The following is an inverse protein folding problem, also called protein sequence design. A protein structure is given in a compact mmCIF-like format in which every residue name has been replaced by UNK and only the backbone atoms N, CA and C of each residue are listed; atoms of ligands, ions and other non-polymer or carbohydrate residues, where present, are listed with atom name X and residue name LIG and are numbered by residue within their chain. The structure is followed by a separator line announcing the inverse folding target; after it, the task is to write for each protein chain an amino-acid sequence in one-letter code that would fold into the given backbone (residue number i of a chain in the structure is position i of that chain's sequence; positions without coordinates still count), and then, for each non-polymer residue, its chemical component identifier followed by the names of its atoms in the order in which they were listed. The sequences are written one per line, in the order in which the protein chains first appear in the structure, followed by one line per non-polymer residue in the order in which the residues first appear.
data_IF_226122474356
#
_entry.id   IF_226122474356
#
_cell.length_a   1.000
_cell.length_b   1.000
_cell.length_c   1.000
_cell.angle_alpha   90.00
_cell.angle_beta   90.00
_cell.angle_gamma   90.00
#
_symmetry.space_group_name_H-M   'P 1'
#
loop_
_entity.id
_entity.type
_entity.pdbx_description
1 polymer ?
#
# COMPACT_ATOMS: atom_id res chain seq x y z
N UNK A 1 -6.82 -0.08 3.87
CA UNK A 1 -5.13 0.52 4.21
C UNK A 1 -3.99 0.06 3.77
N UNK A 2 -4.05 -0.87 3.74
CA UNK A 2 -2.66 -1.12 2.97
C UNK A 2 -2.82 -0.79 1.43
N UNK A 3 -4.09 -1.03 0.52
CA UNK A 3 -4.65 -0.63 -0.87
C UNK A 3 -3.44 0.91 -1.08
N UNK A 4 -3.16 1.69 0.15
CA UNK A 4 -2.06 3.21 -0.22
C UNK A 4 -1.22 2.34 0.93
N UNK A 5 -1.37 1.89 2.00
CA UNK A 5 0.02 1.61 2.32
C UNK A 5 1.03 0.72 1.50
N UNK A 6 0.70 0.19 0.35
CA UNK A 6 1.39 -1.00 -0.57
C UNK A 6 1.89 0.35 -1.63
N UNK A 7 0.30 0.27 -1.74
CA UNK A 7 0.40 1.79 -3.16
C UNK A 7 2.10 2.94 -2.80
N UNK A 8 1.59 3.31 -1.61
CA UNK A 8 2.53 4.71 -1.24
C UNK A 8 3.83 3.79 -0.91
N UNK A 9 3.37 2.56 -0.10
CA UNK A 9 5.34 2.39 0.24
C UNK A 9 5.64 1.55 -1.07
N UNK A 10 5.01 0.90 -2.12
CA UNK A 10 5.58 1.00 -3.43
C UNK A 10 6.32 2.13 -4.29
N UNK A 11 5.66 2.81 -4.32
CA UNK A 11 6.23 4.25 -4.79
C UNK A 11 7.27 5.18 -3.91
N UNK A 12 7.08 4.70 -2.86
CA UNK A 12 8.41 5.10 -1.94
C UNK A 12 9.65 4.32 -2.35
N UNK A 13 9.67 3.38 -2.36
CA UNK A 13 10.40 2.25 -2.89
C UNK A 13 10.88 2.16 -4.28
N UNK A 14 9.95 3.01 -5.08
CA UNK A 14 10.56 3.53 -7.00
C UNK A 14 10.78 4.92 -6.30
N UNK A 15 10.43 5.36 -6.14
CA UNK A 15 11.25 7.05 -5.79
C UNK A 15 12.37 6.76 -4.58
N UNK A 16 12.47 5.84 -3.99
CA UNK A 16 14.08 5.68 -3.35
C UNK A 16 14.96 5.24 -4.56
N UNK A 17 14.57 4.42 -5.10
CA UNK A 17 15.46 3.78 -6.37
C UNK A 17 15.73 4.52 -7.24
N UNK A 18 14.87 5.35 -7.25
CA UNK A 18 15.18 6.65 -8.47
C UNK A 18 16.10 7.58 -8.11
N UNK A 19 15.89 7.85 -6.89
CA UNK A 19 16.72 9.10 -5.97
C UNK A 19 17.91 8.85 -5.79
N UNK A 20 18.29 7.74 -5.47
CA UNK A 20 19.65 6.88 -5.35
C UNK A 20 20.91 7.11 -6.03
N UNK A 21 19.89 7.01 -7.51
CA UNK A 21 20.78 7.11 -8.68
C UNK A 21 21.24 8.33 -9.31
N UNK A 22 21.20 9.77 -8.69
CA UNK A 22 21.53 10.62 -8.80
C UNK A 22 22.95 11.30 -8.28
N UNK A 23 23.92 11.62 -9.37
CA UNK A 23 25.44 11.52 -8.62
C UNK A 23 25.52 12.43 -8.31
N UNK A 24 24.87 13.48 -7.80
CA UNK A 24 25.25 14.59 -6.81
C UNK A 24 23.82 14.69 -5.85
N UNK A 25 24.39 15.22 -4.89
CA UNK A 25 23.25 15.08 -3.98
C UNK A 25 22.02 15.96 -3.50
N UNK A 26 21.22 16.25 -4.40
CA UNK A 26 19.84 16.66 -4.63
C UNK A 26 18.74 15.51 -4.46
N UNK A 27 18.91 14.06 -4.03
CA UNK A 27 17.73 13.43 -4.20
C UNK A 27 17.03 13.43 -2.93
N UNK A 28 17.68 13.93 -1.90
CA UNK A 28 16.70 13.66 -0.54
C UNK A 28 15.74 14.83 -0.55
N UNK A 29 15.79 16.09 -0.67
CA UNK A 29 15.01 17.03 -0.71
C UNK A 29 14.11 16.55 -1.62
N UNK A 30 13.90 16.45 -2.94
CA UNK A 30 12.66 16.05 -3.76
C UNK A 30 12.32 14.93 -3.58
N UNK A 31 12.44 13.98 -2.59
CA UNK A 31 11.79 12.63 -2.13
C UNK A 31 10.84 13.03 -0.67
N UNK A 32 11.93 13.69 -0.44
CA UNK A 32 10.91 14.64 0.65
C UNK A 32 10.01 15.25 0.61
N UNK A 33 9.92 16.30 -0.35
CA UNK A 33 8.99 16.87 -0.67
C UNK A 33 7.54 15.94 -1.75
N UNK A 34 8.27 14.30 -2.02
CA UNK A 34 6.85 13.97 -2.25
C UNK A 34 6.41 12.99 -1.32
N UNK A 35 7.08 12.65 -0.29
CA UNK A 35 6.57 12.43 0.88
C UNK A 35 5.56 13.07 1.62
N UNK A 36 6.01 14.34 1.61
CA UNK A 36 5.36 15.30 2.37
C UNK A 36 3.35 15.71 1.17
N UNK A 37 3.68 15.84 -0.23
CA UNK A 37 2.20 15.12 -0.76
C UNK A 37 1.82 14.39 -0.78
N UNK A 38 2.59 12.73 -0.39
CA UNK A 38 1.96 11.86 0.00
C UNK A 38 1.46 11.64 1.16
N UNK A 39 1.95 12.36 2.01
CA UNK A 39 1.39 12.09 3.79
C UNK A 39 1.11 13.51 4.17
N UNK A 40 0.84 14.59 3.98
CA UNK A 40 0.99 15.85 4.25
C UNK A 40 -0.53 16.30 4.30
N UNK A 41 -1.81 15.30 3.37
CA UNK A 41 -2.56 16.21 3.17
C UNK A 41 -3.75 14.74 3.32
N UNK A 42 -5.24 15.05 3.38
CA UNK A 42 -6.19 13.81 3.29
C UNK A 42 -6.14 13.59 2.02
N UNK A 43 -6.01 12.18 1.36
CA UNK A 43 -6.37 11.98 -0.04
C UNK A 43 -7.65 11.52 -0.80
N UNK A 44 -7.71 11.97 -1.23
CA UNK A 44 -8.82 12.65 -2.14
C UNK A 44 -9.21 10.64 -3.35
N UNK A 45 -10.57 10.91 -2.82
CA UNK A 45 -10.61 9.07 -3.44
C UNK A 45 -12.26 9.76 -4.14
N UNK A 46 -11.84 8.80 -5.84
CA UNK A 46 -13.22 9.18 -6.43
C UNK A 46 -13.70 7.63 -6.31
N UNK A 47 -15.13 7.92 -7.29
CA UNK A 47 -15.15 6.65 -8.00
C UNK A 47 -14.62 6.07 -9.60
N UNK A 48 -14.53 5.56 -9.79
CA UNK A 48 -14.60 5.59 -11.44
C UNK A 48 -14.67 3.53 -11.78
N UNK A 49 -14.75 3.96 -13.33
CA UNK A 49 -15.32 2.98 -14.04
C UNK A 49 -13.84 2.35 -14.66
N UNK A 50 -13.95 1.10 -14.95
CA UNK A 50 -12.81 0.42 -15.30
C UNK A 50 -12.23 0.31 -15.93
N UNK A 51 -13.34 0.85 -17.30
CA UNK A 51 -12.98 1.54 -18.69
C UNK A 51 -12.16 2.61 -19.03
N UNK A 52 -11.98 3.58 -17.78
CA UNK A 52 -10.86 4.46 -17.84
C UNK A 52 -9.36 4.15 -17.73
N UNK A 53 -9.37 2.78 -17.51
CA UNK A 53 -7.85 2.35 -17.46
C UNK A 53 -7.53 1.20 -17.79
N UNK A 54 -7.08 1.60 -19.62
CA UNK A 54 -7.35 0.75 -20.56
C UNK A 54 -5.86 -0.55 -20.39
N UNK A 55 -5.14 0.16 -19.42
CA UNK A 55 -3.57 -0.79 -19.17
C UNK A 55 -3.73 -1.67 -17.82
N UNK A 56 -5.02 -1.76 -17.04
CA UNK A 56 -5.24 -2.52 -16.51
C UNK A 56 -5.37 -4.05 -16.54
N UNK A 57 -5.41 -5.26 -15.92
CA UNK A 57 -5.71 -6.39 -15.79
C UNK A 57 -6.80 -6.45 -15.54
N UNK A 58 -8.01 -6.19 -16.42
CA UNK A 58 -9.33 -6.43 -15.86
C UNK A 58 -9.56 -7.97 -15.79
N UNK A 59 -9.10 -8.85 -16.71
CA UNK A 59 -9.53 -10.35 -16.28
C UNK A 59 -9.08 -10.90 -14.95
N UNK A 60 -8.02 -9.96 -14.40
CA UNK A 60 -7.63 -10.14 -12.75
C UNK A 60 -8.82 -9.67 -11.67
N UNK A 61 -8.93 -8.31 -12.04
CA UNK A 61 -10.06 -7.99 -11.37
C UNK A 61 -11.50 -9.10 -11.40
N UNK A 62 -12.10 -9.02 -12.68
CA UNK A 62 -12.91 -9.78 -12.47
C UNK A 62 -12.95 -11.51 -12.13
N UNK A 63 -11.60 -12.24 -12.24
CA UNK A 63 -10.87 -13.27 -11.27
C UNK A 63 -11.26 -13.41 -9.50
N UNK A 64 -10.91 -12.38 -9.29
CA UNK A 64 -10.88 -11.80 -7.80
C UNK A 64 -12.29 -11.51 -7.22
N UNK A 65 -12.76 -11.28 -8.16
CA UNK A 65 -14.41 -10.68 -7.61
C UNK A 65 -15.22 -11.71 -8.00
N UNK A 66 -15.01 -12.90 -8.97
CA UNK A 66 -15.93 -13.58 -8.89
C UNK A 66 -15.58 -14.88 -7.84
N UNK A 67 -14.28 -15.23 -7.63
CA UNK A 67 -13.97 -15.56 -6.16
C UNK A 67 -14.35 -15.05 -5.21
N UNK A 68 -13.88 -14.16 -4.82
CA UNK A 68 -14.98 -13.08 -3.46
C UNK A 68 -16.12 -13.52 -3.17
N UNK A 69 -16.88 -13.36 -4.79
CA UNK A 69 -18.53 -13.40 -4.90
C UNK A 69 -18.85 -14.90 -4.31
N UNK A 70 -18.56 -15.66 -4.89
CA UNK A 70 -18.29 -17.05 -4.85
C UNK A 70 -18.51 -17.40 -3.32
N UNK A 71 -17.56 -16.48 -2.57
CA UNK A 71 -17.60 -16.88 -0.56
C UNK A 71 -18.13 -15.62 0.08
N UNK A 72 -19.21 -15.06 -0.83
CA UNK A 72 -20.09 -14.57 -0.28
C UNK A 72 -19.82 -13.10 -0.17
N UNK A 73 -19.09 -12.50 -0.28
CA UNK A 73 -18.53 -10.78 -0.47
C UNK A 73 -19.15 -10.50 -1.79
N UNK A 74 -19.98 -9.10 -1.31
CA UNK A 74 -20.64 -7.92 -2.06
C UNK A 74 -19.31 -7.18 -2.73
N UNK A 75 -19.55 -6.60 -4.05
CA UNK A 75 -18.86 -5.94 -4.55
C UNK A 75 -19.53 -4.35 -3.85
N UNK A 76 -18.26 -3.75 -3.72
CA UNK A 76 -18.79 -1.94 -3.14
C UNK A 76 -18.64 -0.87 -4.52
N UNK A 77 -17.47 -1.23 -4.89
CA UNK A 77 -17.26 -0.42 -6.52
C UNK A 77 -15.79 -0.56 -6.93
N UNK A 78 -15.52 0.38 -7.33
CA UNK A 78 -13.82 0.86 -7.87
C UNK A 78 -13.37 2.14 -7.55
N UNK A 79 -12.70 2.49 -7.00
CA UNK A 79 -11.83 3.53 -6.44
C UNK A 79 -11.07 4.15 -7.64
N UNK A 80 -10.18 5.39 -7.45
CA UNK A 80 -8.71 6.08 -7.81
C UNK A 80 -8.82 7.01 -6.65
N UNK A 81 -7.20 6.46 -6.51
CA UNK A 81 -6.64 8.05 -5.65
C UNK A 81 -5.99 9.01 -6.41
N UNK A 82 -7.02 10.06 -6.65
CA UNK A 82 -6.64 11.18 -7.42
C UNK A 82 -5.61 11.80 -6.48
N UNK A 83 -5.34 12.31 -5.47
CA UNK A 83 -3.65 12.50 -4.89
C UNK A 83 -2.54 11.60 -5.22
N UNK A 84 -2.97 10.48 -5.60
CA UNK A 84 -1.88 9.48 -5.75
C UNK A 84 -1.51 9.89 -7.50
N UNK A 85 -2.94 9.84 -7.85
CA UNK A 85 -2.87 9.94 -9.43
C UNK A 85 -2.22 11.41 -9.79
N UNK A 86 -1.98 12.08 -8.91
CA UNK A 86 -1.44 13.33 -9.25
C UNK A 86 0.01 13.27 -9.01
N UNK A 87 0.73 12.88 -8.06
CA UNK A 87 1.87 12.82 -8.00
C UNK A 87 2.44 11.11 -8.81
N UNK A 88 1.60 10.72 -9.03
CA UNK A 88 2.08 9.28 -10.34
C UNK A 88 1.02 9.47 -11.43
N UNK A 89 1.03 10.11 -12.15
CA UNK A 89 0.14 10.14 -13.56
C UNK A 89 0.34 9.10 -14.15
N UNK A 90 1.91 8.24 -14.70
CA UNK A 90 1.44 7.68 -15.85
C UNK A 90 1.24 6.02 -15.12
N UNK A 91 1.15 6.38 -13.48
CA UNK A 91 0.81 5.01 -13.06
C UNK A 91 -0.70 4.65 -12.70
N UNK A 92 -1.64 6.00 -13.27
CA UNK A 92 -2.83 5.53 -12.46
C UNK A 92 -3.42 4.18 -12.22
N UNK A 93 -3.91 3.85 -11.30
CA UNK A 93 -4.93 2.70 -10.72
C UNK A 93 -6.24 2.88 -10.17
N UNK A 94 -6.97 1.74 -10.76
CA UNK A 94 -7.94 1.99 -9.44
C UNK A 94 -8.39 0.61 -8.45
N UNK A 95 -8.92 0.61 -7.99
CA UNK A 95 -8.92 -0.63 -6.89
C UNK A 95 -10.66 -0.61 -6.51
N UNK A 96 -10.61 -2.16 -6.60
CA UNK A 96 -11.73 -3.01 -6.75
C UNK A 96 -12.19 -3.17 -4.78
N UNK A 97 -12.98 -2.95 -4.68
CA UNK A 97 -13.49 -3.06 -3.66
C UNK A 97 -14.51 -3.85 -3.36
N UNK A 98 -14.29 -4.68 -2.64
CA UNK A 98 -15.48 -5.73 -1.92
C UNK A 98 -15.81 -5.88 -0.25
N UNK A 99 -16.85 -6.91 0.58
CA UNK A 99 -16.56 -6.55 1.97
C UNK A 99 -17.44 -8.11 1.48
N UNK A 100 -16.81 -8.51 2.72
CA UNK A 100 -17.50 -10.26 3.21
C UNK A 100 -18.70 -9.81 3.59
N UNK A 101 -19.68 -10.94 3.23
CA UNK A 101 -20.49 -11.72 4.23
C UNK A 101 -21.23 -10.81 5.58
N UNK A 102 -20.18 -10.72 6.66
CA UNK A 102 -20.41 -10.35 7.98
C UNK A 102 -19.81 -8.79 8.03
N UNK A 103 -19.43 -8.29 6.84
CA UNK A 103 -19.62 -6.95 6.73
C UNK A 103 -18.21 -6.40 7.50
N UNK A 104 -17.03 -6.99 8.22
CA UNK A 104 -16.01 -7.25 9.12
C UNK A 104 -14.91 -6.82 7.91
N UNK A 105 -14.95 -7.42 6.78
CA UNK A 105 -13.66 -7.56 6.10
C UNK A 105 -13.45 -6.78 4.63
N UNK A 106 -12.93 -6.01 4.47
CA UNK A 106 -12.87 -5.00 3.49
C UNK A 106 -11.59 -5.91 2.35
N UNK A 107 -12.43 -6.55 1.55
CA UNK A 107 -11.15 -6.89 0.34
C UNK A 107 -11.36 -6.04 -0.40
N UNK A 108 -9.54 -6.00 -1.07
CA UNK A 108 -9.57 -4.57 -2.08
C UNK A 108 -8.64 -5.69 -3.06
N UNK A 109 -8.76 -5.32 -4.36
CA UNK A 109 -7.97 -6.00 -5.42
C UNK A 109 -7.61 -4.61 -6.37
N UNK A 110 -5.93 -5.28 -6.71
CA UNK A 110 -5.39 -3.60 -7.79
C UNK A 110 -4.37 -4.51 -8.14
N UNK A 111 -3.79 -4.15 -9.35
CA UNK A 111 -2.82 -3.71 -10.16
C UNK A 111 -2.23 -3.00 -10.69
N UNK A 112 -0.77 -3.02 -10.20
CA UNK A 112 0.14 -2.28 -10.86
C UNK A 112 1.53 -2.23 -11.29
N UNK A 113 1.29 -1.54 -12.60
CA UNK A 113 1.87 -1.79 -13.59
C UNK A 113 3.10 -0.28 -13.72
N UNK A 114 4.45 -0.77 -12.69
CA UNK A 114 4.67 -0.24 -12.50
C UNK A 114 6.19 0.25 -13.96
N UNK A 115 6.04 2.01 -14.39
CA UNK A 115 6.73 2.14 -15.66
C UNK A 115 7.78 3.42 -14.92
N UNK A 116 8.94 3.12 -16.42
CA UNK A 116 9.68 4.25 -16.11
C UNK A 116 11.05 3.27 -16.71
N UNK A 117 12.18 4.02 -17.20
CA UNK A 117 13.28 3.66 -18.25
C UNK A 117 14.16 2.45 -17.25
N UNK A 118 14.00 3.23 -16.08
CA UNK A 118 15.24 2.05 -14.94
C UNK A 118 14.10 0.96 -14.77
N UNK A 119 12.80 1.10 -14.11
CA UNK A 119 12.10 -0.50 -14.04
C UNK A 119 12.44 -1.23 -15.33
N UNK A 120 12.08 -0.64 -16.53
CA UNK A 120 12.14 -1.14 -17.82
C UNK A 120 13.14 -2.11 -17.93
N UNK A 121 13.97 -1.26 -17.72
CA UNK A 121 15.65 -2.43 -17.52
C UNK A 121 15.67 -3.05 -16.47
N UNK A 122 15.16 -3.53 -15.24
CA UNK A 122 15.28 -4.28 -14.27
C UNK A 122 14.05 -5.42 -15.11
N UNK A 123 13.06 -4.48 -15.00
CA UNK A 123 11.83 -5.91 -15.74
C UNK A 123 12.53 -6.94 -17.02
N UNK A 124 13.25 -6.35 -17.88
CA UNK A 124 13.96 -6.75 -18.86
C UNK A 124 14.93 -7.91 -18.47
N UNK A 125 15.31 -7.91 -17.49
CA UNK A 125 16.69 -9.02 -16.64
C UNK A 125 15.89 -9.61 -15.88
N UNK A 126 14.87 -9.66 -15.68
CA UNK A 126 13.57 -10.75 -14.86
C UNK A 126 13.49 -9.86 -12.94
N UNK A 127 14.63 -9.17 -12.66
CA UNK A 127 15.02 -8.79 -11.79
C UNK A 127 13.85 -7.95 -10.95
N UNK A 128 12.65 -7.79 -11.61
CA UNK A 128 11.31 -7.01 -11.15
C UNK A 128 10.30 -7.33 -11.70
N UNK A 129 9.29 -7.96 -11.11
CA UNK A 129 8.41 -8.36 -12.01
C UNK A 129 7.47 -6.87 -12.71
N UNK A 130 6.66 -7.25 -14.19
CA UNK A 130 6.10 -6.40 -15.03
C UNK A 130 4.87 -6.09 -14.39
N UNK A 131 4.52 -7.00 -13.80
CA UNK A 131 3.11 -7.21 -13.11
C UNK A 131 2.48 -7.42 -11.85
N UNK A 132 2.10 -6.24 -11.32
CA UNK A 132 1.69 -6.94 -9.16
C UNK A 132 -0.22 -6.89 -9.53
N UNK A 133 -0.06 -8.20 -8.98
CA UNK A 133 -1.44 -8.42 -9.09
C UNK A 133 -1.57 -8.22 -7.40
N UNK A 134 -2.36 -7.40 -6.81
CA UNK A 134 -2.32 -7.74 -4.99
C UNK A 134 -3.85 -7.38 -4.92
N UNK A 135 -3.98 -8.62 -3.87
CA UNK A 135 -5.34 -8.73 -3.41
C UNK A 135 -4.79 -8.60 -1.68
N UNK A 136 -5.21 -7.73 -0.78
CA UNK A 136 -5.81 -7.23 0.71
C UNK A 136 -6.64 -7.29 1.05
N UNK A 137 -6.88 -7.96 2.24
CA UNK A 137 -7.83 -8.16 3.47
C UNK A 137 -7.83 -6.79 4.59
N UNK A 138 -8.61 -6.12 5.03
CA UNK A 138 -8.47 -5.12 6.13
C UNK A 138 -10.29 -5.24 6.91
N UNK A 139 -9.31 -5.68 8.29
CA UNK A 139 -10.32 -5.34 9.31
C UNK A 139 -10.23 -4.46 10.36
N UNK A 140 -10.85 -4.00 10.85
CA UNK A 140 -10.66 -2.52 11.15
C UNK A 140 -11.37 -2.86 13.27
N UNK A 141 -10.86 -2.76 13.87
CA UNK A 141 -10.69 -3.08 15.52
C UNK A 141 -10.60 -1.95 15.87
N UNK A 142 -11.85 -0.99 16.39
CA UNK A 142 -11.17 0.11 17.14
C UNK A 142 -10.06 1.00 16.98
N UNK A 143 -9.69 1.08 15.61
CA UNK A 143 -8.60 2.08 15.43
C UNK A 143 -7.33 1.25 15.13
N UNK A 144 -7.44 -0.27 15.28
CA UNK A 144 -6.31 -1.15 15.25
C UNK A 144 -6.93 -1.56 13.68
N UNK A 145 -5.81 -2.10 13.01
CA UNK A 145 -5.77 -2.39 11.88
C UNK A 145 -5.22 -3.79 11.34
N UNK A 146 -5.67 -4.94 11.04
CA UNK A 146 -5.50 -5.86 10.98
C UNK A 146 -5.62 -6.24 9.08
N UNK A 147 -4.09 -6.25 8.85
CA UNK A 147 -4.40 -6.61 7.27
C UNK A 147 -3.40 -7.92 6.57
N UNK A 148 -3.81 -8.49 5.66
CA UNK A 148 -3.37 -9.81 5.31
C UNK A 148 -3.30 -9.36 3.45
N UNK A 149 -1.84 -9.37 2.90
CA UNK A 149 -1.91 -9.07 1.90
C UNK A 149 -1.00 -10.32 1.25
N UNK A 150 -0.82 -10.36 -0.61
CA UNK A 150 0.25 -10.81 -1.21
C UNK A 150 1.29 -9.76 -1.48
N UNK A 151 2.13 -9.25 -0.86
CA UNK A 151 2.72 -8.21 -1.22
C UNK A 151 4.40 -8.46 -0.31
N UNK A 152 4.62 -9.84 0.05
CA UNK A 152 6.20 -10.24 0.46
C UNK A 152 7.04 -9.59 -0.14
N UNK A 153 8.18 -8.91 0.10
CA UNK A 153 9.28 -8.42 -0.66
C UNK A 153 8.94 -7.37 -1.07
N UNK A 154 7.96 -6.91 -1.70
CA UNK A 154 7.51 -5.48 -2.42
C UNK A 154 7.45 -4.51 -1.89
N UNK A 155 6.96 -4.41 -0.49
CA UNK A 155 6.53 -3.31 0.29
C UNK A 155 7.51 -3.58 1.39
N UNK A 156 8.61 -2.84 2.03
CA UNK A 156 9.84 -2.95 2.91
C UNK A 156 9.46 -1.77 4.00
N UNK A 157 8.47 -1.03 4.33
CA UNK A 157 7.63 0.31 4.56
C UNK A 157 7.45 -0.27 6.22
N UNK A 158 7.63 0.20 7.17
CA UNK A 158 7.14 -0.36 8.61
C UNK A 158 6.29 0.31 8.75
N UNK A 159 5.02 -0.62 9.14
CA UNK A 159 3.61 0.01 9.59
C UNK A 159 3.46 0.68 10.54
N UNK A 160 2.73 1.71 10.03
CA UNK A 160 2.20 2.38 11.76
C UNK A 160 2.12 1.22 12.92
N UNK A 161 2.12 1.71 14.28
CA UNK A 161 1.96 0.99 15.50
C UNK A 161 0.55 0.45 15.48
N UNK A 162 -0.64 1.04 14.98
CA UNK A 162 -1.85 0.98 14.68
C UNK A 162 -2.12 -0.60 13.88
N UNK A 163 -1.43 -0.79 12.89
CA UNK A 163 -1.47 -1.69 11.78
C UNK A 163 -0.71 -2.77 12.35
N UNK A 164 -1.61 -3.98 12.19
CA UNK A 164 -0.78 -5.34 12.45
C UNK A 164 -0.76 -6.41 10.59
N UNK A 165 0.61 -6.22 10.10
CA UNK A 165 0.56 -6.40 8.87
C UNK A 165 1.01 -7.84 8.77
N UNK A 166 0.81 -8.90 7.86
CA UNK A 166 0.79 -9.77 7.46
C UNK A 166 1.20 -9.49 6.03
N UNK A 167 1.92 -10.03 5.13
CA UNK A 167 2.44 -9.89 4.02
C UNK A 167 2.78 -11.96 3.69
N UNK A 168 2.27 -11.82 2.74
CA UNK A 168 2.46 -13.37 1.96
C UNK A 168 3.10 -13.00 0.23
N UNK A 169 3.67 -14.15 -0.12
CA UNK A 169 4.09 -14.31 -1.59
C UNK A 169 3.10 -13.77 -2.41
N UNK A 170 3.65 -13.10 -3.70
CA UNK A 170 2.84 -12.79 -5.01
C UNK A 170 2.18 -13.90 -5.24
N UNK A 171 2.45 -14.80 -5.67
CA UNK A 171 1.76 -16.02 -5.88
C UNK A 171 0.82 -16.45 -4.96
N UNK A 172 0.91 -16.23 -3.98
CA UNK A 172 -0.35 -16.85 -2.30
C UNK A 172 -1.58 -16.95 -3.63
N UNK A 173 -1.88 -18.27 -3.15
CA UNK A 173 -3.56 -18.51 -3.96
C UNK A 173 -4.52 -17.45 -3.04
N UNK A 174 -5.78 -16.59 -3.66
CA UNK A 174 -6.82 -15.62 -2.56
C UNK A 174 -7.50 -16.70 -1.41
N UNK A 175 -7.40 -18.02 -1.60
CA UNK A 175 -7.86 -19.03 -0.75
C UNK A 175 -7.25 -18.69 0.74
N UNK A 176 -6.18 -18.90 0.41
CA UNK A 176 -4.68 -18.56 1.60
C UNK A 176 -4.66 -17.45 2.01
N UNK A 177 -5.04 -16.31 1.47
CA UNK A 177 -5.19 -14.89 1.85
C UNK A 177 -6.41 -14.96 2.68
N UNK A 178 -7.31 -15.28 2.33
CA UNK A 178 -8.60 -15.34 3.27
C UNK A 178 -8.72 -15.98 4.45
N UNK A 179 -7.84 -17.53 4.28
CA UNK A 179 -8.21 -18.20 5.42
C UNK A 179 -7.08 -17.69 6.47
N UNK A 180 -5.88 -17.19 6.32
CA UNK A 180 -4.88 -16.59 7.49
C UNK A 180 -5.24 -15.38 7.99
N UNK A 181 -6.27 -14.49 6.74
CA UNK A 181 -6.75 -13.10 7.38
C UNK A 181 -7.89 -13.55 8.57
N UNK A 182 -8.80 -14.41 8.31
CA UNK A 182 -9.95 -14.57 9.08
C UNK A 182 -9.27 -16.04 10.15
N UNK A 183 -8.08 -16.45 10.20
CA UNK A 183 -7.68 -16.97 11.56
C UNK A 183 -6.70 -15.81 12.08
N UNK A 184 -6.58 -14.58 11.75
CA UNK A 184 -5.95 -13.70 12.64
C UNK A 184 -7.25 -12.64 13.25
N UNK A 185 -7.92 -12.71 12.64
CA UNK A 185 -8.93 -11.84 12.71
C UNK A 185 -9.65 -12.63 14.15
N UNK A 186 -10.10 -14.39 14.30
CA UNK A 186 -10.62 -14.82 15.06
C UNK A 186 -9.61 -14.97 16.56
N UNK A 187 -8.24 -14.92 16.39
CA UNK A 187 -6.99 -14.69 17.34
C UNK A 187 -7.31 -13.34 18.23
N UNK A 188 -7.42 -12.08 17.18
CA UNK A 188 -7.63 -10.59 17.75
C UNK A 188 -8.76 -10.43 18.77
N UNK A 189 -9.72 -11.14 18.33
CA UNK A 189 -11.09 -11.02 19.02
C UNK A 189 -11.14 -11.76 20.11
N UNK A 190 -10.89 -12.95 19.96
CA UNK A 190 -10.16 -13.73 21.33
C UNK A 190 -9.37 -12.98 22.76
N UNK A 191 -8.58 -12.05 22.31
CA UNK A 191 -7.52 -10.95 23.07
C UNK A 191 -8.40 -10.32 23.57
N UNK A 192 -9.40 -9.46 22.59
CA UNK A 192 -9.90 -8.05 22.80
C UNK A 192 -11.10 -8.65 22.95
N UNK A 193 -11.84 -9.19 23.47
CA UNK A 193 -13.48 -9.39 23.16
C UNK A 193 -14.35 -8.53 23.27
N UNK A 194 -14.13 -7.40 24.11
CA UNK A 194 -15.03 -6.05 24.56
C UNK A 194 -14.94 -5.39 23.03
N UNK A 195 -14.20 -5.50 21.75
CA UNK A 195 -14.01 -4.84 20.96
C UNK A 195 -14.42 -5.55 19.76
N UNK A 196 -15.59 -4.50 19.17
CA UNK A 196 -15.92 -4.68 17.81
C UNK A 196 -15.56 -4.25 16.61
N UNK A 197 -15.32 -5.12 15.83
CA UNK A 197 -14.69 -4.60 14.55
C UNK A 197 -16.39 -3.63 13.91
N UNK A 198 -15.22 -2.64 13.39
CA UNK A 198 -16.08 -1.65 12.38
C UNK A 198 -16.64 -2.68 11.57
N UNK A 199 -18.41 -2.42 10.67
CA UNK A 199 -18.88 -2.70 10.41
C UNK A 199 -18.67 -1.75 8.89
N UNK A 200 -18.80 -2.46 7.51
CA UNK A 200 -18.81 -2.20 6.36
C UNK A 200 -19.83 -2.44 5.54
N UNK A 201 -20.96 -1.50 5.35
CA UNK A 201 -21.99 -1.59 4.68
C UNK A 201 -22.25 -0.65 3.37
N UNK A 202 -21.35 0.32 3.80
CA UNK A 202 -21.64 1.17 2.06
C UNK A 202 -19.98 1.71 2.23
N UNK A 203 -20.06 2.43 0.50
CA UNK A 203 -18.79 3.23 0.62
C UNK A 203 -18.30 4.06 0.74
N UNK A 204 -19.46 4.80 1.50
CA UNK A 204 -18.59 5.97 2.54
C UNK A 204 -18.18 5.48 3.96
N UNK A 205 -18.64 4.08 4.73
CA UNK A 205 -17.87 3.07 5.55
C UNK A 205 -16.22 2.95 5.17
N UNK A 206 -16.00 2.72 3.74
CA UNK A 206 -14.85 1.85 3.34
C UNK A 206 -13.90 3.64 3.52
N UNK A 207 -14.41 4.42 2.52
CA UNK A 207 -14.06 5.82 2.39
C UNK A 207 -12.98 6.06 3.83
N UNK A 208 -14.16 6.34 4.95
CA UNK A 208 -13.69 6.44 5.90
C UNK A 208 -13.18 5.51 6.87
N UNK A 209 -12.72 4.51 6.66
CA UNK A 209 -12.08 3.17 7.49
C UNK A 209 -10.61 4.13 6.82
N UNK A 210 -10.14 3.92 5.32
CA UNK A 210 -9.25 4.49 4.74
C UNK A 210 -8.88 5.56 5.05
N UNK A 211 -9.67 6.76 5.62
CA UNK A 211 -9.30 8.17 5.71
C UNK A 211 -8.63 8.02 6.98
N UNK A 212 -8.84 7.00 8.08
CA UNK A 212 -8.32 7.02 9.17
C UNK A 212 -7.34 6.29 9.23
N UNK A 213 -6.91 5.32 8.36
CA UNK A 213 -5.39 4.75 8.32
C UNK A 213 -4.55 5.58 7.35
N UNK A 214 -5.04 6.51 6.45
CA UNK A 214 -4.04 7.28 6.14
C UNK A 214 -3.79 8.57 7.20
N UNK A 215 -4.09 9.00 8.39
CA UNK A 215 -4.14 9.52 8.86
C UNK A 215 -3.06 8.70 10.23
N UNK A 216 -3.37 7.63 10.16
CA UNK A 216 -2.24 6.80 11.21
C UNK A 216 -1.14 6.85 10.45
N UNK A 217 -1.14 6.82 9.13
CA UNK A 217 0.26 6.48 8.59
C UNK A 217 0.87 8.09 7.95
N UNK A 218 0.72 8.85 7.88
CA UNK A 218 0.92 10.21 7.98
C UNK A 218 1.67 10.40 9.06
N UNK A 219 0.81 10.50 10.23
CA UNK A 219 1.42 10.86 12.00
C UNK A 219 2.68 9.76 11.71
N UNK A 220 2.79 8.34 11.16
CA UNK A 220 3.60 7.30 11.75
C UNK A 220 5.14 7.99 10.95
N UNK A 221 4.98 8.50 9.66
CA UNK A 221 5.76 8.84 8.34
C UNK A 221 6.25 10.15 9.38
N UNK A 222 5.22 10.80 9.51
CA UNK A 222 5.83 12.21 10.52
C UNK A 222 6.70 12.20 11.87
N UNK A 223 6.13 11.39 12.16
CA UNK A 223 7.03 10.67 13.34
C UNK A 223 8.61 9.92 13.15
N UNK A 224 8.64 8.94 11.82
CA UNK A 224 10.07 8.91 11.85
C UNK A 224 10.86 9.09 10.29
N UNK A 225 10.28 10.88 10.21
CA UNK A 225 11.25 11.76 9.25
C UNK A 225 10.76 11.09 7.89
N UNK A 226 9.99 10.62 7.63
CA UNK A 226 9.67 10.48 6.50
C UNK A 226 10.20 8.62 6.39
N UNK A 227 11.21 8.89 6.37
CA UNK A 227 12.04 7.18 6.59
C UNK A 227 13.19 6.93 7.13
N UNK A 228 12.91 5.94 7.65
CA UNK A 228 14.06 5.49 8.57
C UNK A 228 15.01 4.62 8.32
N UNK A 229 16.12 4.96 9.04
CA UNK A 229 17.52 4.08 8.60
C UNK A 229 17.16 2.63 8.33
N UNK A 230 16.98 2.13 9.14
CA UNK A 230 16.39 0.68 9.24
C UNK A 230 15.41 0.60 7.68
N UNK A 231 14.68 0.92 7.74
CA UNK A 231 13.69 0.80 6.23
C UNK A 231 14.64 0.98 5.22
N UNK A 232 15.32 2.03 5.17
CA UNK A 232 16.27 2.49 4.03
C UNK A 232 17.57 1.09 3.95
N UNK A 233 18.34 0.72 4.75
CA UNK A 233 19.00 -0.81 4.83
C UNK A 233 18.65 -2.19 4.54
N UNK A 234 17.07 -1.87 4.85
CA UNK A 234 16.56 -3.17 4.45
C UNK A 234 15.53 -3.10 2.99
N UNK A 235 15.74 -1.65 2.13
CA UNK A 235 15.78 -1.12 0.84
C UNK A 235 17.08 -1.57 0.44
N UNK A 236 17.90 -1.90 1.14
CA UNK A 236 19.03 -1.51 0.10
C UNK A 236 19.66 -3.23 0.19
N UNK A 237 19.15 -3.74 1.38
CA UNK A 237 19.90 -5.48 1.46
C UNK A 237 21.43 -5.17 2.21
N UNK A 238 22.03 -3.97 2.85
CA UNK A 238 23.34 -3.78 3.14
C UNK A 238 22.92 -2.67 3.90
N UNK A 239 24.07 -2.18 5.09
CA UNK A 239 24.71 -1.15 5.79
C UNK A 239 24.52 0.24 4.92
N UNK A 240 24.49 0.83 5.16
CA UNK A 240 24.06 2.57 4.59
C UNK A 240 25.47 3.21 4.22
N UNK A 241 25.96 3.36 3.36
CA UNK A 241 27.09 4.48 2.79
C UNK A 241 27.06 5.76 3.34
N UNK A 242 28.29 6.06 3.74
CA UNK A 242 28.06 7.78 3.68
C UNK A 242 27.23 8.58 2.98
N UNK A 243 27.24 8.51 1.86
CA UNK A 243 26.30 9.43 0.41
C UNK A 243 25.08 9.17 1.30
N UNK A 244 24.88 7.82 1.59
CA UNK A 244 23.39 7.38 1.86
C UNK A 244 22.94 8.39 3.16
N UNK A 245 23.78 7.90 3.96
CA UNK A 245 23.57 8.48 5.23
C UNK A 245 23.16 10.15 5.27
N UNK A 246 23.82 10.55 3.94
CA UNK A 246 23.66 12.36 4.01
C UNK A 246 22.14 12.54 3.31
N UNK A 247 22.07 11.56 2.22
CA UNK A 247 20.91 11.66 1.54
C UNK A 247 19.73 11.28 2.70
N UNK A 248 20.08 10.67 3.53
CA UNK A 248 18.43 10.79 4.68
C UNK A 248 18.68 11.61 5.53
N UNK A 249 19.35 12.20 5.83
CA UNK A 249 19.66 13.34 6.82
C UNK A 249 18.75 14.62 5.48
N UNK A 250 18.74 14.45 4.78
CA UNK A 250 18.13 15.05 3.84
C UNK A 250 16.49 14.82 3.58
N UNK A 251 16.48 13.59 3.48
CA UNK A 251 14.66 12.71 3.25
C UNK A 251 14.58 13.28 4.76
N UNK A 252 15.19 13.83 5.81
CA UNK A 252 14.49 14.04 7.00
C UNK A 252 14.73 15.73 7.29
N UNK A 253 14.97 16.01 6.85
CA UNK A 253 15.26 17.53 6.73
C UNK A 253 15.79 17.79 7.72
N UNK A 254 16.70 17.38 7.81
CA UNK A 254 18.04 17.24 9.27
C UNK A 254 19.19 18.20 8.16
N UNK A 255 20.27 18.85 8.66
CA UNK A 255 21.15 19.82 8.59
C UNK A 255 22.19 19.37 8.06
N UNK A 256 23.09 19.31 7.08
CA UNK A 256 24.39 19.09 6.91
C UNK A 256 25.39 19.05 7.97
N UNK A 257 26.02 18.28 8.44
CA UNK A 257 26.61 17.90 9.42
C UNK A 257 28.30 17.60 8.74
#
# INVERSE_FOLDING_TARGET
MEVFFLMMGLWLVVAVALGLRRPTGFGGSALRARLDAVYGEPHELARVSPEAFPEADLEFYDRVRADLQGRGYRCIGDIEDLTMSRIYPHNRTFVRLLVDAGGMIRASAYHLHPRGVVISLLQLVQLFPRHLRVVELVTEIQGIFLVTSNTHGIDRLEPPPEAKVERMPLSTPLAEIIASHEKRITALLRMYPERAPVSFETYDDLVASMARAHVAMARHRQKVGGLSRDELERLKGRPLSQTEEAFLREVQGKPPG
#
